data_IF_308666698218
#
_entry.id   IF_308666698218
#
_cell.length_a   1.000
_cell.length_b   1.000
_cell.length_c   1.000
_cell.angle_alpha   90.00
_cell.angle_beta   90.00
_cell.angle_gamma   90.00
#
_symmetry.space_group_name_H-M   'P 1'
#
loop_
_entity.id
_entity.type
_entity.pdbx_description
1 polymer ?
#
# COMPACT_ATOMS: atom_id res chain seq x y z
N UNK A 1 -5.20 -8.47 12.53
CA UNK A 1 -4.65 -7.67 13.71
C UNK A 1 -5.26 -8.65 15.15
N UNK A 2 -4.72 -8.69 16.25
CA UNK A 2 -5.04 -10.06 16.43
C UNK A 2 -4.52 -9.42 17.86
N UNK A 3 -4.99 -8.82 18.40
CA UNK A 3 -4.42 -8.37 20.16
C UNK A 3 -6.00 -8.64 20.96
N UNK A 4 -4.91 -9.28 22.53
CA UNK A 4 -6.07 -9.60 23.51
C UNK A 4 -5.03 -8.51 24.35
N UNK A 5 -6.64 -8.26 25.13
CA UNK A 5 -5.88 -7.12 26.57
C UNK A 5 -6.62 -7.77 28.21
N UNK A 6 -6.19 -8.38 28.78
CA UNK A 6 -6.66 -8.69 30.05
C UNK A 6 -6.37 -7.95 30.89
N UNK A 7 -7.11 -7.77 31.51
CA UNK A 7 -7.55 -6.19 33.04
C UNK A 7 -8.36 -6.71 34.19
N UNK A 8 -7.34 -5.92 35.04
CA UNK A 8 -7.96 -6.53 36.51
C UNK A 8 -8.14 -5.01 37.40
N UNK A 9 -9.95 -4.76 37.75
CA UNK A 9 -9.68 -3.05 38.27
C UNK A 9 -9.94 -3.66 39.79
N UNK A 10 -9.93 -3.18 41.11
CA UNK A 10 -9.94 -3.71 42.48
C UNK A 10 -10.48 -2.47 43.02
N UNK A 11 -11.94 -1.79 43.51
CA UNK A 11 -12.49 -0.80 43.88
C UNK A 11 -12.64 -1.23 45.48
N UNK A 12 -12.20 -0.31 46.34
CA UNK A 12 -12.79 -0.42 48.09
C UNK A 12 -12.61 0.91 49.08
N UNK A 13 -13.95 1.07 49.00
CA UNK A 13 -14.51 1.75 49.97
C UNK A 13 -14.68 1.73 51.85
N UNK A 14 -13.87 2.44 52.35
CA UNK A 14 -14.07 2.47 53.36
C UNK A 14 -14.34 3.59 54.47
N UNK A 15 -15.32 3.62 55.52
CA UNK A 15 -15.75 4.34 56.44
C UNK A 15 -14.64 5.20 57.13
N UNK A 16 -13.77 6.06 57.39
CA UNK A 16 -12.62 6.16 58.29
C UNK A 16 -13.05 6.80 59.10
N UNK A 17 -13.92 6.71 60.02
CA UNK A 17 -14.22 7.47 61.14
C UNK A 17 -13.55 7.68 62.08
N UNK A 18 -12.07 7.19 62.52
CA UNK A 18 -10.75 7.31 63.44
C UNK A 18 -10.25 8.83 62.70
N UNK A 19 -10.22 8.75 61.32
CA UNK A 19 -9.82 10.17 60.76
C UNK A 19 -10.26 11.65 61.56
N UNK A 20 -11.41 11.74 61.39
CA UNK A 20 -13.03 12.65 61.90
C UNK A 20 -12.50 12.54 63.03
N UNK A 21 -12.50 11.75 64.44
CA UNK A 21 -11.86 12.05 65.56
C UNK A 21 -10.95 12.01 65.79
N UNK A 22 -9.81 11.91 65.02
CA UNK A 22 -8.63 12.30 65.51
C UNK A 22 -8.41 13.95 65.15
N UNK A 23 -8.81 14.31 64.02
CA UNK A 23 -8.99 15.31 63.75
C UNK A 23 -10.31 16.69 64.43
N UNK A 24 -11.22 16.01 65.11
CA UNK A 24 -12.00 16.72 66.38
C UNK A 24 -10.84 17.19 67.33
N UNK A 25 -9.78 16.22 67.84
CA UNK A 25 -8.99 16.21 69.09
C UNK A 25 -8.36 17.55 68.80
N UNK A 26 -8.29 18.15 67.82
CA UNK A 26 -6.98 19.57 67.80
C UNK A 26 -7.91 20.71 68.02
N UNK A 27 -7.47 21.43 69.48
CA UNK A 27 -7.94 22.84 69.10
C UNK A 27 -8.26 23.21 68.60
N UNK A 28 -9.41 24.08 67.68
CA UNK A 28 -9.41 24.93 66.65
C UNK A 28 -10.11 24.27 65.50
N UNK A 29 -10.06 23.10 65.73
CA UNK A 29 -10.90 22.41 64.40
C UNK A 29 -11.52 21.14 64.67
N UNK A 30 -12.94 21.39 63.90
CA UNK A 30 -14.51 21.18 64.05
C UNK A 30 -15.26 20.41 63.41
N UNK A 31 -14.75 18.68 62.64
CA UNK A 31 -15.41 18.29 61.77
C UNK A 31 -16.50 17.66 62.10
N UNK A 32 -17.78 17.49 60.83
CA UNK A 32 -19.00 17.13 60.99
C UNK A 32 -19.65 16.56 60.06
N UNK A 33 -18.39 16.21 58.68
CA UNK A 33 -19.00 14.89 57.92
C UNK A 33 -18.11 13.50 58.38
N UNK A 34 -18.72 12.24 57.88
CA UNK A 34 -17.90 11.80 57.92
C UNK A 34 -16.70 11.21 57.18
N UNK A 35 -15.09 10.83 57.30
CA UNK A 35 -14.49 10.63 56.63
C UNK A 35 -14.30 9.12 55.93
N UNK A 36 -14.24 9.38 54.22
CA UNK A 36 -14.02 7.98 53.77
C UNK A 36 -12.57 7.62 53.56
N UNK A 37 -11.85 6.64 53.16
CA UNK A 37 -10.97 6.32 52.47
C UNK A 37 -10.94 5.37 51.28
N UNK A 38 -11.15 5.64 49.63
CA UNK A 38 -11.30 4.86 48.82
C UNK A 38 -9.60 4.55 48.76
N UNK A 39 -9.38 3.34 48.09
CA UNK A 39 -8.42 2.86 47.28
C UNK A 39 -8.83 1.98 45.89
N UNK A 40 -8.45 2.69 45.09
CA UNK A 40 -8.07 1.94 43.77
C UNK A 40 -7.03 1.46 42.90
N UNK A 41 -7.29 0.42 42.02
CA UNK A 41 -5.91 -0.24 41.85
C UNK A 41 -6.30 -0.71 40.46
N UNK A 42 -5.58 -0.47 39.45
CA UNK A 42 -5.66 -1.45 38.10
C UNK A 42 -4.57 -1.75 37.29
N UNK A 43 -4.73 -2.91 36.80
CA UNK A 43 -3.88 -3.87 36.27
C UNK A 43 -4.35 -4.23 34.88
N UNK A 44 -3.57 -3.73 33.87
CA UNK A 44 -4.08 -4.02 32.71
C UNK A 44 -2.51 -4.91 31.91
N UNK A 45 -2.72 -5.90 31.55
CA UNK A 45 -1.78 -6.78 30.25
C UNK A 45 -2.21 -7.16 28.90
N UNK A 46 -1.31 -6.02 27.97
CA UNK A 46 -1.77 -6.62 26.41
C UNK A 46 -0.64 -7.90 26.17
N UNK A 47 -1.37 -8.68 25.67
CA UNK A 47 -0.77 -9.31 24.46
C UNK A 47 -0.55 -9.00 23.05
N UNK A 48 0.19 -8.77 22.89
CA UNK A 48 -0.08 -8.45 20.96
C UNK A 48 -0.16 -9.73 20.24
N UNK A 49 -0.69 -9.87 19.32
CA UNK A 49 -0.94 -11.02 18.25
C UNK A 49 -1.08 -10.65 16.81
N UNK A 50 -0.65 -11.26 16.07
CA UNK A 50 -0.30 -11.20 14.52
C UNK A 50 -1.84 -12.22 13.80
N UNK A 51 -2.79 -12.24 12.93
CA UNK A 51 -3.37 -12.36 12.33
C UNK A 51 -2.91 -13.44 11.72
N UNK A 52 -3.34 -14.70 12.15
CA UNK A 52 -3.36 -15.81 11.78
C UNK A 52 -4.58 -15.57 10.52
N UNK A 53 -3.67 -15.51 9.12
CA UNK A 53 -5.39 -15.55 8.02
C UNK A 53 -4.38 -17.47 7.70
N UNK A 54 -5.61 -17.94 6.92
CA UNK A 54 -5.63 -18.52 6.44
C UNK A 54 -4.82 -19.24 5.39
N UNK A 55 -3.83 -18.43 4.65
CA UNK A 55 -2.96 -18.63 3.89
C UNK A 55 -1.13 -18.49 4.75
N UNK A 56 -1.68 -17.60 5.87
CA UNK A 56 -0.36 -18.43 6.95
C UNK A 56 -0.45 -19.75 7.45
N UNK A 57 -1.69 -20.02 7.90
CA UNK A 57 -1.99 -21.27 8.80
C UNK A 57 -1.47 -22.49 7.62
N UNK A 58 -2.10 -22.34 6.08
CA UNK A 58 -1.66 -23.60 4.94
C UNK A 58 0.00 -23.50 4.98
N UNK A 59 0.59 -21.83 4.80
CA UNK A 59 2.07 -22.09 4.86
C UNK A 59 2.88 -22.74 5.98
N UNK A 60 2.02 -22.58 7.01
CA UNK A 60 2.53 -23.34 8.70
C UNK A 60 3.05 -24.61 8.35
N UNK A 61 1.77 -25.08 8.12
CA UNK A 61 1.21 -26.81 8.22
C UNK A 61 2.23 -27.01 7.01
N UNK A 62 2.69 -26.83 5.75
CA UNK A 62 2.89 -26.91 4.93
C UNK A 62 5.00 -26.72 4.62
N UNK A 63 4.98 -26.37 6.09
CA UNK A 63 6.69 -26.05 6.07
C UNK A 63 7.19 -25.22 5.38
N UNK A 64 6.41 -23.92 4.84
CA UNK A 64 6.73 -23.10 3.84
C UNK A 64 7.59 -21.70 4.95
N UNK A 65 7.69 -21.92 6.15
CA UNK A 65 7.57 -20.24 6.73
C UNK A 65 8.94 -20.61 7.73
N UNK A 66 10.24 -19.79 7.71
CA UNK A 66 10.99 -19.91 8.83
C UNK A 66 10.29 -20.02 10.10
N UNK A 67 10.98 -20.23 11.29
CA UNK A 67 9.94 -20.52 12.68
C UNK A 67 9.76 -19.07 13.12
N UNK A 68 10.86 -18.09 12.55
CA UNK A 68 10.87 -16.49 13.27
C UNK A 68 9.52 -16.05 12.60
N UNK A 69 9.14 -16.76 11.04
CA UNK A 69 7.96 -15.93 10.09
C UNK A 69 6.47 -16.57 10.86
N UNK A 70 5.92 -17.60 11.23
CA UNK A 70 5.60 -17.95 12.05
C UNK A 70 4.43 -17.14 12.74
N UNK A 71 5.42 -16.31 13.51
CA UNK A 71 4.89 -15.08 14.54
C UNK A 71 4.76 -13.71 13.75
N UNK A 72 4.78 -14.18 12.45
CA UNK A 72 4.33 -12.67 11.80
C UNK A 72 5.37 -12.40 10.75
N UNK A 73 4.79 -12.34 9.62
CA UNK A 73 5.33 -12.17 8.22
C UNK A 73 4.85 -10.75 8.11
N UNK A 74 5.54 -9.29 7.28
CA UNK A 74 5.59 -8.69 6.52
C UNK A 74 6.44 -8.03 5.39
N UNK A 75 6.18 -7.84 4.46
CA UNK A 75 6.70 -7.64 2.90
C UNK A 75 6.42 -5.96 3.14
N UNK A 76 7.94 -5.18 3.22
CA UNK A 76 7.99 -4.33 3.03
C UNK A 76 7.44 -3.81 1.15
N UNK A 77 8.34 -4.84 0.21
CA UNK A 77 7.92 -4.87 -1.37
C UNK A 77 8.47 -6.12 -1.61
N UNK A 78 7.19 -6.45 -2.11
CA UNK A 78 6.67 -7.92 -2.67
C UNK A 78 7.16 -7.54 -4.51
N UNK A 79 7.37 -6.64 -5.06
CA UNK A 79 7.86 -6.66 -6.66
C UNK A 79 6.39 -6.76 -7.30
N UNK A 80 4.93 -7.10 -6.73
CA UNK A 80 4.02 -7.68 -7.63
C UNK A 80 3.60 -6.62 -8.88
N UNK A 81 4.44 -5.34 -8.29
CA UNK A 81 4.13 -4.19 -9.53
C UNK A 81 5.00 -4.00 -10.17
N UNK A 82 5.92 -4.21 -10.29
CA UNK A 82 7.28 -4.16 -11.14
C UNK A 82 7.38 -3.89 -12.09
N UNK A 83 6.33 -4.56 -12.67
CA UNK A 83 6.06 -4.91 -14.25
C UNK A 83 4.58 -4.29 -14.56
N UNK A 84 4.49 -3.44 -15.13
CA UNK A 84 3.87 -3.20 -16.08
C UNK A 84 3.28 -3.91 -17.30
N UNK A 85 2.36 -4.78 -17.98
CA UNK A 85 1.86 -5.44 -19.15
C UNK A 85 1.23 -4.24 -19.60
N UNK A 86 1.76 -3.74 -20.73
CA UNK A 86 1.25 -2.73 -22.13
C UNK A 86 0.79 -3.57 -23.48
N UNK A 87 -0.42 -4.26 -23.52
CA UNK A 87 -1.22 -4.61 -24.41
C UNK A 87 -1.37 -3.50 -25.83
N UNK A 88 -0.64 -4.39 -26.91
CA UNK A 88 0.33 -3.36 -28.33
C UNK A 88 -0.96 -4.66 -29.01
N UNK A 89 -1.48 -5.58 -28.86
CA UNK A 89 -2.29 -6.53 -29.89
C UNK A 89 -3.69 -5.91 -30.45
N UNK A 90 -3.66 -4.60 -30.31
CA UNK A 90 -5.21 -4.50 -30.68
C UNK A 90 -5.44 -3.95 -31.99
N UNK A 91 -5.81 -4.51 -33.07
CA UNK A 91 -5.19 -3.85 -34.25
C UNK A 91 -5.90 -2.84 -34.65
N UNK A 92 -7.03 -2.30 -34.04
CA UNK A 92 -7.23 -1.30 -34.36
C UNK A 92 -7.06 -0.11 -34.23
N UNK A 93 -5.83 -0.25 -33.44
CA UNK A 93 -5.43 0.81 -33.11
C UNK A 93 -3.64 1.30 -33.69
N UNK A 94 -3.77 -0.08 -34.81
CA UNK A 94 -2.52 0.18 -35.67
C UNK A 94 -2.95 0.56 -37.05
N UNK A 95 -2.11 1.47 -37.72
CA UNK A 95 -2.01 2.24 -39.09
C UNK A 95 -1.09 1.75 -39.43
N UNK A 96 -1.34 2.32 -41.44
CA UNK A 96 -0.38 2.10 -42.21
C UNK A 96 0.70 3.31 -41.81
N UNK A 97 2.15 2.91 -41.25
CA UNK A 97 3.06 3.32 -41.28
C UNK A 97 3.49 3.89 -42.32
N UNK A 98 4.48 5.34 -42.54
CA UNK A 98 5.74 5.97 -43.70
C UNK A 98 6.56 4.78 -43.73
N UNK A 99 7.40 4.65 -44.73
CA UNK A 99 8.16 4.10 -45.44
C UNK A 99 9.81 4.52 -44.50
N UNK A 100 10.02 3.58 -43.62
CA UNK A 100 11.09 3.98 -42.59
C UNK A 100 12.31 4.67 -43.36
N UNK A 101 13.17 5.46 -42.73
CA UNK A 101 14.31 6.53 -42.44
C UNK A 101 15.11 5.27 -43.52
N UNK A 102 15.43 4.18 -42.89
CA UNK A 102 16.76 3.30 -43.04
C UNK A 102 16.28 1.76 -42.79
N UNK A 103 16.33 1.14 -43.50
CA UNK A 103 16.42 -0.64 -43.15
C UNK A 103 17.76 -0.70 -42.61
N UNK A 104 17.75 -2.02 -41.60
CA UNK A 104 19.01 -2.28 -40.92
C UNK A 104 19.73 -3.19 -42.49
N UNK A 105 20.49 -3.34 -42.71
CA UNK A 105 21.04 -3.78 -44.20
C UNK A 105 21.56 -3.11 -45.52
N UNK A 106 20.60 -1.79 -45.24
CA UNK A 106 20.92 -0.86 -46.81
C UNK A 106 21.14 0.41 -45.95
N UNK A 107 21.51 1.50 -47.01
CA UNK A 107 22.27 2.47 -47.38
C UNK A 107 21.05 3.31 -47.24
N UNK A 108 20.81 4.38 -45.69
CA UNK A 108 19.48 5.55 -44.98
C UNK A 108 19.16 6.17 -46.77
N UNK A 109 17.99 6.09 -46.79
CA UNK A 109 17.54 7.39 -47.59
C UNK A 109 17.67 8.99 -47.29
N UNK A 110 18.79 9.06 -47.10
CA UNK A 110 18.99 10.50 -46.86
C UNK A 110 18.33 11.51 -47.61
N UNK A 111 18.41 11.64 -48.86
CA UNK A 111 17.56 12.53 -50.00
C UNK A 111 16.41 13.09 -49.93
N UNK A 112 15.69 11.85 -48.91
CA UNK A 112 14.24 12.62 -48.82
C UNK A 112 13.76 13.26 -47.56
N UNK A 113 14.94 13.10 -46.66
CA UNK A 113 14.65 13.64 -45.42
C UNK A 113 15.18 15.28 -44.96
N UNK A 114 16.01 15.15 -46.19
CA UNK A 114 16.62 16.65 -46.68
C UNK A 114 15.87 17.07 -47.36
N UNK A 115 14.99 17.46 -48.36
CA UNK A 115 14.65 17.80 -48.91
C UNK A 115 13.29 18.99 -48.71
N UNK A 116 13.55 20.66 -48.69
CA UNK A 116 12.67 21.40 -48.22
C UNK A 116 11.34 21.23 -49.12
N UNK A 117 11.23 20.96 -50.29
CA UNK A 117 10.32 21.12 -51.33
C UNK A 117 8.96 19.92 -51.49
N UNK A 118 8.48 19.85 -50.43
CA UNK A 118 7.15 19.42 -50.33
C UNK A 118 6.52 19.87 -51.51
N UNK A 119 5.82 19.34 -52.48
CA UNK A 119 4.82 19.87 -53.29
C UNK A 119 3.83 19.59 -53.38
N UNK A 120 3.24 20.77 -52.39
CA UNK A 120 1.96 20.98 -51.15
C UNK A 120 1.63 20.03 -50.27
N UNK A 121 0.71 20.24 -49.74
CA UNK A 121 -0.42 19.35 -48.33
C UNK A 121 -0.21 17.96 -49.50
N UNK A 122 -0.08 17.00 -48.40
CA UNK A 122 -0.03 15.62 -49.36
C UNK A 122 -1.09 15.09 -49.00
N UNK A 123 -2.21 14.36 -50.27
CA UNK A 123 -4.10 14.18 -50.17
C UNK A 123 -3.29 12.85 -49.03
N UNK A 124 -4.25 13.62 -47.77
CA UNK A 124 -4.62 12.22 -46.72
C UNK A 124 -5.64 11.24 -46.82
N UNK A 125 -6.05 10.65 -48.40
CA UNK A 125 -7.26 9.94 -48.36
C UNK A 125 -6.42 8.28 -48.61
N UNK A 126 -6.82 6.78 -48.06
CA UNK A 126 -5.99 5.47 -47.74
C UNK A 126 -5.63 5.28 -49.38
N UNK A 127 -6.12 5.25 -50.33
CA UNK A 127 -5.55 5.20 -51.25
C UNK A 127 -3.93 6.08 -51.56
N UNK A 128 -4.22 6.79 -51.70
CA UNK A 128 -2.78 8.21 -52.09
C UNK A 128 -1.90 7.54 -50.23
N UNK A 129 -2.47 6.89 -49.86
CA UNK A 129 -1.13 6.03 -48.55
C UNK A 129 -0.52 5.26 -48.87
N UNK A 130 -1.40 4.21 -50.03
CA UNK A 130 -1.16 3.09 -49.98
C UNK A 130 -0.15 3.38 -51.24
N UNK A 131 -0.30 4.23 -52.27
CA UNK A 131 0.08 4.62 -53.30
C UNK A 131 1.70 4.98 -53.41
N UNK A 132 1.59 5.55 -51.96
CA UNK A 132 3.04 6.57 -51.74
C UNK A 132 4.31 4.86 -51.00
N UNK A 133 3.15 3.94 -50.20
CA UNK A 133 3.76 2.89 -49.71
C UNK A 133 4.38 1.76 -51.23
N UNK A 134 3.51 1.82 -51.62
CA UNK A 134 3.66 1.06 -53.18
C UNK A 134 4.86 1.65 -53.98
N UNK A 135 4.93 2.76 -54.14
CA UNK A 135 5.81 3.33 -55.19
C UNK A 135 7.35 3.06 -54.89
N UNK A 136 7.46 2.91 -53.84
CA UNK A 136 9.21 2.59 -52.98
C UNK A 136 9.03 0.77 -53.29
N UNK A 137 8.05 -0.22 -53.92
CA UNK A 137 8.73 -1.60 -53.77
C UNK A 137 8.96 -2.04 -55.32
N UNK A 138 9.20 -1.01 -56.18
CA UNK A 138 9.77 -0.90 -57.40
C UNK A 138 10.63 -0.78 -58.07
N UNK A 139 12.10 -0.12 -56.56
CA UNK A 139 13.10 -0.17 -57.03
C UNK A 139 14.19 -0.92 -56.19
#
# INVERSE_FOLDING_TARGET
INNAVIGFDANAEFDAQFITRFLDNLPILQTREPSEITFSGEFAQLRPGVAETRAVSEAIRNNELFSDEENGLAFIDDFEGANINISLLNATRWNLASAPAAVPGYDADIPIFEEDDFPGMPVTNTQARLDRSDLRSQF
#
